data_IF_834698352394
#
_entry.id   IF_834698352394
#
_cell.length_a   1.000
_cell.length_b   1.000
_cell.length_c   1.000
_cell.angle_alpha   90.00
_cell.angle_beta   90.00
_cell.angle_gamma   90.00
#
_symmetry.space_group_name_H-M   'P 1'
#
loop_
_entity.id
_entity.type
_entity.pdbx_description
1 polymer ?
#
# COMPACT_ATOMS: atom_id res chain seq x y z
N UNK A 1 -22.09 -10.71 -2.81
CA UNK A 1 -21.51 -10.34 -3.52
C UNK A 1 -22.51 -10.10 -4.91
N UNK A 2 -23.10 -8.70 -5.30
CA UNK A 2 -23.93 -8.51 -6.36
C UNK A 2 -24.06 -8.94 -7.85
N UNK A 3 -25.08 -9.03 -8.47
CA UNK A 3 -25.56 -9.36 -9.98
C UNK A 3 -24.30 -8.74 -10.81
N UNK A 4 -23.77 -7.76 -10.85
CA UNK A 4 -22.70 -6.86 -11.33
C UNK A 4 -21.70 -7.77 -11.16
N UNK A 5 -21.02 -7.70 -9.84
CA UNK A 5 -19.96 -8.23 -10.05
C UNK A 5 -19.52 -9.77 -9.86
N UNK A 6 -20.63 -10.32 -9.96
CA UNK A 6 -20.79 -11.60 -10.47
C UNK A 6 -20.53 -12.15 -12.33
N UNK A 7 -21.19 -11.00 -12.77
CA UNK A 7 -21.03 -10.71 -14.51
C UNK A 7 -19.45 -10.44 -14.69
N UNK A 8 -19.03 -9.49 -14.04
CA UNK A 8 -17.55 -8.56 -14.19
C UNK A 8 -16.52 -10.02 -13.87
N UNK A 9 -16.77 -10.98 -12.73
CA UNK A 9 -15.78 -11.98 -12.21
C UNK A 9 -16.33 -13.09 -12.84
N UNK A 10 -17.52 -13.32 -14.00
CA UNK A 10 -17.50 -14.96 -14.41
C UNK A 10 -16.72 -15.42 -15.01
N UNK A 11 -16.11 -14.72 -16.14
CA UNK A 11 -14.84 -15.52 -16.74
C UNK A 11 -14.09 -16.09 -15.99
N UNK A 12 -13.19 -15.50 -14.81
CA UNK A 12 -12.31 -15.84 -13.85
C UNK A 12 -12.80 -17.45 -13.43
N UNK A 13 -14.14 -16.83 -13.14
CA UNK A 13 -14.95 -18.00 -11.87
C UNK A 13 -14.91 -19.74 -13.29
N UNK A 14 -15.12 -19.32 -14.36
CA UNK A 14 -14.90 -20.37 -15.19
C UNK A 14 -13.66 -20.47 -15.81
N UNK A 15 -13.32 -20.04 -15.90
CA UNK A 15 -11.53 -20.19 -16.12
C UNK A 15 -11.25 -20.85 -14.88
N UNK A 16 -11.60 -20.87 -13.29
CA UNK A 16 -10.67 -21.42 -11.92
C UNK A 16 -9.76 -20.54 -12.00
N UNK A 17 -9.38 -19.23 -11.64
CA UNK A 17 -8.37 -18.35 -12.22
C UNK A 17 -8.75 -17.59 -10.53
N UNK A 18 -10.29 -17.59 -10.17
CA UNK A 18 -10.42 -16.53 -8.55
C UNK A 18 -9.70 -17.34 -7.46
N UNK A 19 -9.27 -16.26 -6.54
CA UNK A 19 -9.33 -17.07 -5.22
C UNK A 19 -10.22 -17.60 -4.45
N UNK A 20 -9.68 -18.68 -3.63
CA UNK A 20 -10.69 -19.64 -3.06
C UNK A 20 -11.91 -19.12 -2.13
N UNK A 21 -11.99 -17.91 -1.50
CA UNK A 21 -12.82 -17.20 -1.29
C UNK A 21 -13.97 -16.60 -2.18
N UNK A 22 -13.71 -16.05 -3.06
CA UNK A 22 -14.33 -15.47 -4.33
C UNK A 22 -15.04 -16.19 -5.13
N UNK A 23 -14.77 -17.60 -5.14
CA UNK A 23 -15.46 -19.32 -5.48
C UNK A 23 -16.82 -19.50 -4.65
N UNK A 24 -16.40 -19.49 -4.05
CA UNK A 24 -17.44 -19.82 -2.68
C UNK A 24 -18.40 -18.27 -2.43
N UNK A 25 -18.30 -17.50 -2.90
CA UNK A 25 -19.17 -16.21 -3.04
C UNK A 25 -19.95 -16.56 -4.37
N UNK A 26 -18.89 -16.74 -5.63
CA UNK A 26 -19.63 -17.31 -6.76
C UNK A 26 -20.70 -18.02 -6.58
N UNK A 27 -20.10 -19.39 -5.91
CA UNK A 27 -21.14 -20.65 -6.04
C UNK A 27 -22.15 -19.95 -5.40
N UNK A 28 -22.16 -19.52 -4.08
CA UNK A 28 -23.22 -19.10 -3.30
C UNK A 28 -24.40 -18.26 -4.24
N UNK A 29 -23.80 -17.27 -4.90
CA UNK A 29 -24.48 -16.51 -5.83
C UNK A 29 -25.44 -17.51 -6.73
N UNK A 30 -24.60 -18.34 -7.03
CA UNK A 30 -25.46 -18.90 -8.35
C UNK A 30 -27.01 -19.73 -7.83
N UNK A 31 -26.37 -20.02 -6.48
CA UNK A 31 -27.63 -21.21 -5.35
C UNK A 31 -28.67 -19.97 -5.66
N UNK A 32 -28.42 -18.35 -5.05
CA UNK A 32 -29.28 -17.61 -4.50
C UNK A 32 -30.30 -16.73 -5.27
N UNK A 33 -29.58 -16.68 -6.76
CA UNK A 33 -29.61 -15.63 -8.14
C UNK A 33 -30.18 -16.12 -9.19
N UNK A 34 -31.61 -16.54 -9.45
CA UNK A 34 -32.08 -17.11 -10.62
C UNK A 34 -31.30 -17.21 -11.85
N UNK A 35 -31.40 -15.63 -12.16
CA UNK A 35 -31.13 -14.86 -13.32
C UNK A 35 -29.39 -14.95 -13.53
N UNK A 36 -28.58 -15.15 -12.63
CA UNK A 36 -27.04 -15.40 -12.47
C UNK A 36 -26.93 -16.83 -12.93
N UNK A 37 -27.69 -17.72 -12.07
CA UNK A 37 -27.73 -19.15 -12.49
C UNK A 37 -27.86 -19.34 -13.87
N UNK A 38 -29.18 -19.20 -14.82
CA UNK A 38 -29.24 -19.10 -16.03
C UNK A 38 -28.35 -18.74 -16.74
N UNK A 39 -27.64 -17.53 -16.55
CA UNK A 39 -26.42 -16.79 -17.22
C UNK A 39 -25.04 -18.10 -17.23
N UNK A 40 -24.72 -18.15 -15.83
CA UNK A 40 -23.81 -19.30 -15.79
C UNK A 40 -24.43 -20.38 -16.77
N UNK A 41 -25.18 -21.22 -16.38
CA UNK A 41 -25.86 -22.68 -17.47
C UNK A 41 -25.76 -22.38 -18.91
N UNK A 42 -25.64 -21.28 -19.13
CA UNK A 42 -25.71 -20.65 -20.85
C UNK A 42 -24.41 -20.69 -21.49
N UNK A 43 -23.48 -20.23 -20.61
CA UNK A 43 -22.10 -20.30 -20.68
C UNK A 43 -21.54 -20.96 -20.77
N UNK A 44 -21.89 -22.16 -19.45
CA UNK A 44 -20.90 -23.33 -19.39
C UNK A 44 -21.45 -24.39 -20.73
N UNK A 45 -22.89 -24.60 -21.23
CA UNK A 45 -23.52 -25.09 -22.42
C UNK A 45 -22.44 -24.47 -23.81
N UNK A 46 -22.60 -23.37 -23.84
CA UNK A 46 -21.89 -22.58 -25.08
C UNK A 46 -20.30 -23.13 -25.12
N UNK A 47 -19.78 -23.11 -23.94
CA UNK A 47 -18.32 -24.06 -23.91
C UNK A 47 -18.05 -25.18 -24.07
N UNK A 48 -19.33 -26.04 -23.91
CA UNK A 48 -19.18 -27.60 -24.06
C UNK A 48 -19.64 -27.90 -25.72
N UNK A 49 -20.42 -26.65 -26.51
CA UNK A 49 -20.41 -26.65 -27.50
C UNK A 49 -18.92 -26.75 -28.24
N UNK A 50 -18.53 -25.80 -27.90
CA UNK A 50 -16.68 -25.54 -28.53
C UNK A 50 -15.76 -26.21 -28.10
N UNK A 51 -15.69 -27.19 -26.99
CA UNK A 51 -15.33 -28.06 -26.59
C UNK A 51 -15.52 -29.67 -27.46
N UNK A 52 -16.61 -29.70 -28.19
CA UNK A 52 -16.86 -30.39 -28.89
C UNK A 52 -16.84 -30.10 -30.40
N UNK A 53 -16.23 -29.26 -30.50
CA UNK A 53 -15.86 -28.90 -32.12
C UNK A 53 -14.82 -30.12 -32.55
N UNK A 54 -14.72 -30.51 -34.11
CA UNK A 54 -13.12 -31.08 -33.83
C UNK A 54 -11.56 -30.12 -34.18
N UNK A 55 -11.20 -31.14 -33.56
CA UNK A 55 -9.51 -30.82 -33.32
C UNK A 55 -8.89 -29.83 -34.44
N UNK A 56 -8.67 -29.10 -34.56
CA UNK A 56 -7.55 -28.12 -35.36
C UNK A 56 -6.31 -28.61 -35.56
N UNK A 57 -6.41 -29.18 -36.64
CA UNK A 57 -5.06 -29.95 -37.35
C UNK A 57 -3.90 -28.97 -37.40
N UNK A 58 -3.05 -28.54 -36.84
CA UNK A 58 -2.11 -27.42 -37.56
C UNK A 58 -0.97 -28.33 -38.58
N UNK A 59 -0.35 -26.77 -39.11
CA UNK A 59 0.32 -27.44 -40.50
C UNK A 59 1.89 -28.34 -39.77
N UNK A 60 2.06 -29.51 -40.42
CA UNK A 60 3.37 -30.04 -39.91
C UNK A 60 4.66 -29.15 -39.49
N UNK A 61 4.86 -28.06 -39.86
CA UNK A 61 5.90 -26.65 -39.44
C UNK A 61 5.26 -26.23 -38.37
N UNK A 62 4.17 -26.32 -37.40
CA UNK A 62 3.50 -25.48 -36.56
C UNK A 62 4.71 -25.26 -35.17
N UNK A 63 4.61 -26.65 -34.97
CA UNK A 63 5.72 -26.81 -33.73
C UNK A 63 6.83 -26.02 -33.53
N UNK A 64 7.34 -26.47 -34.91
CA UNK A 64 9.07 -25.53 -35.29
C UNK A 64 8.92 -24.21 -35.19
N UNK A 65 7.62 -23.45 -35.86
CA UNK A 65 7.59 -21.78 -35.94
C UNK A 65 7.54 -21.49 -34.35
N UNK A 66 6.78 -22.06 -34.04
CA UNK A 66 5.78 -21.52 -32.33
C UNK A 66 7.79 -21.47 -31.51
N UNK A 67 7.92 -23.06 -31.36
CA UNK A 67 9.48 -23.01 -30.80
C UNK A 67 10.36 -22.03 -31.15
N UNK A 68 10.15 -21.85 -32.18
CA UNK A 68 11.28 -20.71 -32.98
C UNK A 68 10.95 -19.21 -32.21
N UNK A 69 9.39 -18.80 -32.29
CA UNK A 69 8.99 -17.89 -31.92
C UNK A 69 9.35 -17.50 -30.30
N UNK A 70 8.84 -18.97 -29.56
CA UNK A 70 8.81 -18.68 -28.00
C UNK A 70 10.15 -18.31 -27.66
N UNK A 71 11.31 -19.10 -28.42
CA UNK A 71 12.96 -18.13 -27.94
C UNK A 71 12.88 -17.01 -28.11
N UNK A 72 12.53 -16.75 -29.60
CA UNK A 72 12.75 -15.23 -29.96
C UNK A 72 11.81 -14.32 -28.80
N UNK A 73 10.95 -14.34 -28.33
CA UNK A 73 9.85 -13.45 -27.49
C UNK A 73 10.67 -13.82 -25.78
N UNK A 74 11.38 -14.52 -25.72
CA UNK A 74 11.96 -15.13 -24.52
C UNK A 74 13.14 -14.07 -24.28
N UNK A 75 14.41 -14.61 -25.48
CA UNK A 75 15.44 -13.74 -25.44
C UNK A 75 14.97 -12.07 -25.48
N UNK A 76 13.86 -11.66 -26.20
CA UNK A 76 13.22 -9.96 -25.85
C UNK A 76 12.79 -9.44 -24.99
N UNK A 77 12.45 -10.65 -23.99
CA UNK A 77 12.07 -10.02 -22.53
C UNK A 77 13.20 -10.33 -21.44
N UNK A 78 14.06 -11.11 -21.83
CA UNK A 78 15.40 -11.06 -20.92
C UNK A 78 16.51 -9.62 -22.03
N UNK A 79 16.33 -9.20 -22.77
CA UNK A 79 17.19 -7.96 -23.30
C UNK A 79 16.48 -6.47 -22.56
N UNK A 80 15.14 -6.27 -22.89
CA UNK A 80 14.24 -5.65 -22.16
C UNK A 80 14.53 -5.87 -20.69
N UNK A 81 14.56 -6.63 -19.52
CA UNK A 81 15.18 -6.43 -18.69
C UNK A 81 16.41 -6.36 -18.28
N UNK A 82 16.85 -6.60 -18.74
CA UNK A 82 18.58 -6.37 -18.78
C UNK A 82 18.72 -5.08 -19.05
N UNK A 83 18.52 -4.18 -20.41
CA UNK A 83 18.05 -2.58 -20.77
C UNK A 83 17.95 -2.11 -19.66
N UNK A 84 16.90 -2.21 -18.56
CA UNK A 84 16.11 -1.65 -17.88
C UNK A 84 17.13 -1.37 -16.66
N UNK A 85 17.83 -2.71 -16.29
CA UNK A 85 18.55 -2.95 -15.54
C UNK A 85 19.63 -1.94 -15.64
N UNK A 86 20.56 -2.00 -16.06
CA UNK A 86 21.35 -1.29 -16.96
C UNK A 86 21.26 0.26 -16.76
N UNK A 87 20.00 0.49 -17.26
CA UNK A 87 19.42 2.01 -17.17
C UNK A 87 19.68 2.53 -15.78
N UNK A 88 19.14 1.49 -15.24
CA UNK A 88 18.57 1.94 -13.67
C UNK A 88 19.92 1.72 -13.10
N UNK A 89 21.25 1.16 -12.84
CA UNK A 89 22.31 0.94 -12.50
C UNK A 89 23.06 2.25 -13.35
N UNK A 90 23.47 2.82 -14.10
CA UNK A 90 23.58 4.01 -14.64
C UNK A 90 23.04 5.16 -14.17
N UNK A 91 21.64 4.89 -13.86
CA UNK A 91 20.97 6.55 -12.72
C UNK A 91 21.66 6.61 -11.86
N UNK A 92 22.16 5.34 -10.45
CA UNK A 92 22.39 4.87 -9.65
C UNK A 92 23.56 5.57 -9.53
N UNK A 93 24.86 5.12 -10.32
CA UNK A 93 25.95 5.57 -10.46
C UNK A 93 26.32 7.55 -10.54
N UNK A 94 25.66 7.87 -11.52
CA UNK A 94 25.18 9.35 -11.05
C UNK A 94 24.68 9.99 -10.43
N UNK A 95 23.83 9.37 -10.18
CA UNK A 95 23.49 10.03 -8.46
C UNK A 95 24.22 9.65 -7.41
N UNK A 96 24.71 8.96 -6.97
CA UNK A 96 26.04 8.52 -5.88
C UNK A 96 27.48 9.45 -6.49
N UNK A 97 27.61 10.15 -7.83
CA UNK A 97 28.89 10.52 -8.41
C UNK A 97 28.42 12.40 -7.58
N UNK A 98 27.22 12.66 -7.95
CA UNK A 98 26.55 13.96 -7.39
C UNK A 98 26.51 14.10 -5.82
N UNK A 99 26.10 12.80 -5.01
CA UNK A 99 25.91 12.90 -3.54
C UNK A 99 27.23 12.95 -3.41
N UNK A 100 28.46 12.41 -3.48
CA UNK A 100 29.46 12.63 -3.55
C UNK A 100 30.18 13.81 -3.26
N UNK A 101 30.08 14.56 -4.72
CA UNK A 101 30.39 15.26 -5.32
C UNK A 101 29.51 16.80 -4.05
N UNK A 102 28.42 16.79 -3.84
CA UNK A 102 27.90 17.80 -2.41
C UNK A 102 28.70 17.29 -1.63
N UNK A 103 28.99 16.66 -0.94
CA UNK A 103 29.46 15.85 0.21
C UNK A 103 30.62 16.75 0.62
N UNK A 104 31.39 16.68 -0.89
CA UNK A 104 32.79 17.02 -0.98
C UNK A 104 32.92 18.59 -1.18
N UNK A 105 31.76 19.45 -1.49
CA UNK A 105 31.38 20.53 -1.25
C UNK A 105 31.44 21.17 -0.28
N UNK A 106 30.16 20.72 0.64
CA UNK A 106 29.96 21.14 2.01
C UNK A 106 30.95 21.09 3.49
N UNK A 107 32.18 20.06 2.99
CA UNK A 107 33.34 19.70 3.47
C UNK A 107 34.40 20.54 3.47
N UNK A 108 34.47 21.24 2.15
CA UNK A 108 35.58 22.08 2.01
C UNK A 108 34.86 23.92 1.59
N UNK A 109 33.79 23.80 1.83
CA UNK A 109 33.25 25.26 2.14
C UNK A 109 32.77 25.16 3.58
N UNK A 110 33.02 25.36 4.38
CA UNK A 110 32.70 25.81 6.02
C UNK A 110 31.77 26.80 6.09
N UNK A 111 30.10 26.86 6.68
CA UNK A 111 29.55 28.06 6.45
C UNK A 111 29.67 29.47 7.37
N UNK A 112 29.60 29.95 6.48
CA UNK A 112 30.05 31.24 8.04
C UNK A 112 29.58 31.45 9.29
N UNK A 113 30.18 31.30 10.11
CA UNK A 113 30.08 30.96 11.39
C UNK A 113 28.78 32.50 12.13
N UNK A 114 27.71 31.11 13.15
CA UNK A 114 26.32 31.66 13.13
C UNK A 114 26.38 32.95 14.01
N UNK A 115 25.61 33.72 13.59
CA UNK A 115 25.47 34.99 14.25
C UNK A 115 24.93 34.70 15.66
N UNK A 116 25.06 34.49 17.27
CA UNK A 116 24.28 34.35 18.19
C UNK A 116 23.55 35.41 18.47
N UNK A 117 22.01 34.75 18.61
CA UNK A 117 20.81 36.04 18.58
C UNK A 117 20.38 35.81 19.79
N UNK A 118 20.39 36.73 20.55
CA UNK A 118 20.29 36.74 22.38
C UNK A 118 18.87 37.09 22.78
N UNK A 119 17.89 36.63 22.77
CA UNK A 119 16.62 37.05 23.15
C UNK A 119 16.59 36.95 24.86
N UNK A 120 16.24 38.31 25.13
CA UNK A 120 15.85 38.49 26.64
C UNK A 120 14.90 37.35 27.43
N UNK A 121 14.71 36.66 28.52
CA UNK A 121 14.43 36.22 29.42
C UNK A 121 12.73 36.59 29.93
N UNK A 122 11.88 35.61 29.55
CA UNK A 122 10.54 35.86 30.25
C UNK A 122 10.05 35.11 31.16
N UNK A 123 9.53 35.51 32.36
CA UNK A 123 9.55 35.14 33.37
C UNK A 123 7.50 34.88 33.43
N UNK A 124 6.82 33.64 33.60
CA UNK A 124 5.39 33.85 33.30
C UNK A 124 5.53 33.19 35.41
N UNK A 125 4.44 33.84 35.53
CA UNK A 125 4.14 33.30 37.04
C UNK A 125 1.91 32.98 36.33
N UNK A 126 2.22 31.54 37.41
CA UNK A 126 0.97 30.58 37.13
C UNK A 126 -0.15 31.02 38.03
N UNK A 127 -1.01 30.97 37.62
CA UNK A 127 -2.25 31.36 38.44
C UNK A 127 -3.31 30.15 39.07
N UNK A 128 -3.41 30.49 40.73
CA UNK A 128 -4.36 29.63 41.32
C UNK A 128 -5.21 28.96 40.38
N UNK A 129 -5.72 27.80 40.34
CA UNK A 129 -6.78 27.28 39.41
C UNK A 129 -8.22 27.12 40.50
N UNK A 130 -9.13 28.04 40.01
CA UNK A 130 -10.39 27.61 40.53
C UNK A 130 -11.20 26.16 39.84
N UNK A 131 -11.14 25.70 40.79
CA UNK A 131 -12.08 23.71 40.43
C UNK A 131 -13.38 24.75 39.81
N UNK A 132 -14.05 24.87 38.15
CA UNK A 132 -15.00 24.56 38.37
C UNK A 132 -15.83 23.27 38.27
N UNK A 133 -16.93 22.73 38.95
CA UNK A 133 -17.37 21.70 38.65
C UNK A 133 -18.14 21.20 37.32
N UNK A 134 -17.39 20.08 36.68
CA UNK A 134 -17.96 19.96 35.24
C UNK A 134 -19.49 19.65 35.35
N UNK A 135 -20.42 19.89 34.90
CA UNK A 135 -21.60 19.48 34.25
C UNK A 135 -21.48 18.69 32.72
N UNK A 136 -21.71 17.65 33.53
CA UNK A 136 -21.75 16.38 32.62
C UNK A 136 -22.93 16.72 31.66
N UNK A 137 -22.44 17.43 30.84
CA UNK A 137 -23.01 17.09 29.32
C UNK A 137 -22.93 16.22 28.43
N UNK A 138 -24.44 15.09 28.66
CA UNK A 138 -24.23 14.15 27.50
C UNK A 138 -23.32 14.26 26.10
N UNK A 139 -22.49 13.13 26.17
CA UNK A 139 -21.58 13.10 24.98
C UNK A 139 -22.40 13.18 23.49
N UNK A 140 -21.95 14.18 23.01
CA UNK A 140 -22.15 13.76 21.45
C UNK A 140 -21.26 13.14 20.68
N UNK A 141 -20.79 12.01 21.24
CA UNK A 141 -19.64 11.05 21.16
C UNK A 141 -20.54 10.04 20.17
N UNK A 142 -21.64 9.78 20.08
CA UNK A 142 -22.55 8.70 19.29
C UNK A 142 -23.09 9.30 18.05
N UNK A 143 -22.45 10.72 17.60
CA UNK A 143 -23.31 11.23 16.38
C UNK A 143 -22.18 11.33 15.46
N UNK A 144 -21.09 11.38 15.86
CA UNK A 144 -19.82 10.90 14.50
C UNK A 144 -19.64 9.88 13.91
N UNK A 145 -20.13 8.62 15.27
CA UNK A 145 -20.38 7.50 14.44
C UNK A 145 -20.94 7.56 12.51
N UNK A 146 -21.93 8.03 12.65
CA UNK A 146 -22.86 8.12 11.51
C UNK A 146 -22.10 9.11 10.21
N UNK A 147 -21.05 9.78 10.54
CA UNK A 147 -20.61 10.81 9.58
C UNK A 147 -19.16 10.29 8.99
N UNK A 148 -19.11 9.24 8.95
CA UNK A 148 -17.60 7.92 8.49
C UNK A 148 -16.40 8.95 8.72
N UNK A 149 -16.33 9.63 9.60
CA UNK A 149 -14.75 10.30 10.28
C UNK A 149 -14.86 9.48 11.39
N UNK A 150 -13.38 8.66 10.32
CA UNK A 150 -12.11 8.14 11.42
C UNK A 150 -12.01 8.61 12.36
N UNK A 151 -12.53 8.53 13.81
CA UNK A 151 -11.99 8.91 14.78
C UNK A 151 -10.31 8.35 15.24
N UNK A 152 -9.37 9.14 15.22
CA UNK A 152 -7.91 8.58 15.50
C UNK A 152 -7.54 8.07 17.46
N UNK A 153 -7.51 6.80 17.95
CA UNK A 153 -7.52 6.52 19.15
C UNK A 153 -6.38 7.23 19.61
N UNK A 154 -4.92 7.65 18.74
CA UNK A 154 -4.06 8.39 18.88
C UNK A 154 -4.19 9.69 19.84
N UNK A 155 -5.07 10.21 18.64
CA UNK A 155 -5.16 11.75 19.01
C UNK A 155 -6.03 11.86 20.47
N UNK A 156 -7.06 10.28 20.63
CA UNK A 156 -7.84 10.50 22.22
C UNK A 156 -6.85 10.11 23.33
N UNK A 157 -5.59 9.69 23.14
CA UNK A 157 -4.84 9.27 24.56
C UNK A 157 -4.51 10.25 24.69
N UNK A 158 -3.66 11.34 23.44
CA UNK A 158 -2.90 12.35 23.24
C UNK A 158 -3.72 13.83 24.16
N UNK A 159 -4.72 13.78 24.36
CA UNK A 159 -5.47 15.18 24.79
C UNK A 159 -5.83 14.43 26.05
N UNK A 160 -5.49 13.45 26.98
CA UNK A 160 -5.75 12.89 28.13
C UNK A 160 -4.71 12.34 28.66
N UNK A 161 -3.35 12.94 28.03
CA UNK A 161 -1.90 12.85 29.26
C UNK A 161 -1.90 14.37 29.86
N UNK A 162 -1.84 13.86 31.46
CA UNK A 162 -1.43 14.98 31.85
C UNK A 162 -0.02 14.69 31.88
N UNK A 163 0.90 15.98 31.57
CA UNK A 163 2.20 15.93 31.26
C UNK A 163 3.31 16.29 32.22
N UNK A 164 3.48 15.28 32.94
CA UNK A 164 4.59 14.84 33.77
C UNK A 164 5.88 15.05 33.49
N UNK A 165 6.68 15.99 33.12
CA UNK A 165 7.93 15.69 33.13
C UNK A 165 8.41 15.20 34.22
N UNK A 166 8.98 13.92 34.47
CA UNK A 166 9.54 13.60 35.55
C UNK A 166 11.64 14.20 34.93
N UNK A 167 11.43 14.81 35.84
CA UNK A 167 13.55 15.13 36.25
C UNK A 167 13.90 13.79 36.27
N UNK A 168 14.54 13.23 35.25
CA UNK A 168 15.92 12.40 35.54
C UNK A 168 16.78 13.18 35.51
N UNK A 169 17.16 13.54 36.99
CA UNK A 169 18.90 13.89 37.21
C UNK A 169 19.90 12.68 37.05
N UNK A 170 20.44 12.97 35.72
CA UNK A 170 21.56 12.29 35.22
C UNK A 170 23.41 12.93 35.94
N UNK A 171 23.22 11.82 36.94
CA UNK A 171 24.70 11.85 37.76
C UNK A 171 25.24 10.62 36.78
N UNK A 172 26.54 11.05 36.56
CA UNK A 172 27.42 10.81 36.04
C UNK A 172 28.63 10.45 37.01
N UNK A 173 28.63 9.17 37.19
CA UNK A 173 29.40 8.29 37.20
C UNK A 173 30.67 8.26 36.55
N UNK A 174 31.78 8.55 36.74
CA UNK A 174 33.06 8.01 36.11
C UNK A 174 33.76 7.15 37.18
N UNK A 175 34.21 5.89 36.61
CA UNK A 175 34.97 5.15 36.64
C UNK A 175 36.34 5.05 35.88
N UNK A 176 37.22 5.59 36.13
CA UNK A 176 38.33 5.56 35.73
C UNK A 176 39.02 3.86 36.22
N UNK A 177 39.64 3.06 35.58
CA UNK A 177 40.67 2.37 35.38
C UNK A 177 41.53 1.89 34.77
#
# INVERSE_FOLDING_TARGET
>A
MDCREFCEQHLAFVDDTLAGIELVRMQRHITECESCAKHDAKIRRALLLFRNLPCIEPSADFSTRLEARLKTCQEDQLAMTQRNLWRGAIAATVASAIMLGYIGTTLFHPPEAPRDIVLPPVVASVPEAELTSITTSTPAIVTSVSAGLTIWPAALFAEQVPVRFAHSKLELTNYTR
#
